data_IF_056549710668
#
_entry.id   IF_056549710668
#
_cell.length_a   1.000
_cell.length_b   1.000
_cell.length_c   1.000
_cell.angle_alpha   90.00
_cell.angle_beta   90.00
_cell.angle_gamma   90.00
#
_symmetry.space_group_name_H-M   'P 1'
#
loop_
_entity.id
_entity.type
_entity.pdbx_description
1 polymer ?
#
# COMPACT_ATOMS: atom_id res chain seq x y z
N UNK A 1 31.42 -5.75 -7.64
CA UNK A 1 32.43 -4.57 -7.36
C UNK A 1 33.23 -4.99 -6.75
N UNK A 2 34.52 -5.44 -6.92
CA UNK A 2 34.85 -6.36 -5.89
C UNK A 2 36.53 -6.18 -6.27
N UNK A 3 37.72 -5.96 -5.64
CA UNK A 3 38.92 -5.90 -6.03
C UNK A 3 39.58 -5.13 -5.24
N UNK A 4 38.80 -3.85 -4.39
CA UNK A 4 39.38 -2.97 -3.66
C UNK A 4 40.12 -3.81 -2.60
N UNK A 5 40.34 -2.42 -1.49
CA UNK A 5 40.44 -2.47 -0.26
C UNK A 5 39.12 -2.46 0.75
N UNK A 6 38.83 -1.56 -0.08
CA UNK A 6 37.22 -1.41 -0.23
C UNK A 6 36.18 -1.64 -1.01
N UNK A 7 34.93 -2.18 -0.57
CA UNK A 7 33.62 -2.76 -1.32
C UNK A 7 32.91 -1.88 -0.72
N UNK A 8 32.05 -1.69 -1.88
CA UNK A 8 30.49 -0.55 -1.76
C UNK A 8 29.67 -1.09 -2.56
N UNK A 9 28.72 -2.10 -1.99
CA UNK A 9 26.70 -1.81 -2.79
C UNK A 9 25.95 -1.53 -2.06
N UNK A 10 24.71 -0.92 -3.06
CA UNK A 10 23.36 -0.68 -2.24
C UNK A 10 22.28 -0.65 -3.15
N UNK A 11 21.01 -0.80 -3.02
CA UNK A 11 19.84 -1.00 -3.39
C UNK A 11 19.18 -0.15 -2.64
N UNK A 12 18.14 0.20 -3.57
CA UNK A 12 16.98 1.75 -3.76
C UNK A 12 15.94 0.96 -4.14
N UNK A 13 14.79 0.82 -3.80
CA UNK A 13 13.58 0.77 -4.09
C UNK A 13 12.36 1.47 -3.63
N UNK A 14 11.65 2.49 -4.78
CA UNK A 14 10.77 3.28 -4.43
C UNK A 14 9.49 2.59 -5.17
N UNK A 15 8.19 2.26 -4.87
CA UNK A 15 6.91 2.05 -5.34
C UNK A 15 5.74 3.07 -4.72
N UNK A 16 5.08 3.57 -5.39
CA UNK A 16 4.18 4.51 -4.97
C UNK A 16 2.69 4.48 -5.74
N UNK A 17 1.82 3.94 -5.16
CA UNK A 17 0.41 3.13 -5.60
C UNK A 17 -0.45 4.47 -5.60
N UNK A 18 -1.50 5.19 -6.14
CA UNK A 18 -2.58 5.86 -5.84
C UNK A 18 -4.09 5.02 -6.82
N UNK A 19 -4.91 4.63 -5.73
CA UNK A 19 -5.58 4.07 -6.49
C UNK A 19 -6.99 4.76 -6.01
N UNK A 20 -8.23 4.84 -7.22
CA UNK A 20 -9.16 5.68 -6.89
C UNK A 20 -10.57 4.32 -7.49
N UNK A 21 -11.31 3.88 -6.59
CA UNK A 21 -12.41 2.73 -7.00
C UNK A 21 -13.99 3.34 -6.54
N UNK A 22 -14.81 4.23 -7.22
CA UNK A 22 -15.98 4.86 -6.76
C UNK A 22 -16.83 4.60 -7.95
N UNK A 23 -18.43 4.36 -7.46
CA UNK A 23 -19.36 3.92 -7.74
C UNK A 23 -20.24 5.03 -6.81
N UNK A 24 -20.44 6.14 -8.04
CA UNK A 24 -21.12 7.15 -7.51
C UNK A 24 -22.40 8.17 -8.43
N UNK A 25 -23.11 8.29 -7.67
CA UNK A 25 -24.53 9.63 -7.89
C UNK A 25 -23.77 11.32 -7.83
N UNK A 26 -23.40 11.78 -8.74
CA UNK A 26 -22.77 12.86 -8.52
C UNK A 26 -23.37 13.93 -8.23
N UNK A 27 -22.63 15.16 -8.14
CA UNK A 27 -23.23 16.10 -7.49
C UNK A 27 -23.92 16.82 -8.80
N UNK A 28 -25.36 17.65 -8.50
CA UNK A 28 -26.19 17.77 -9.00
C UNK A 28 -26.97 16.77 -10.21
N UNK A 29 -26.63 15.46 -10.02
CA UNK A 29 -27.11 14.21 -10.83
C UNK A 29 -29.28 14.64 -10.43
N UNK A 30 -30.20 14.01 -11.49
CA UNK A 30 -31.21 13.79 -11.09
C UNK A 30 -31.56 12.30 -11.93
N UNK A 31 -31.71 11.31 -10.61
CA UNK A 31 -31.85 10.14 -11.46
C UNK A 31 -32.81 9.87 -10.65
N UNK A 32 -34.08 8.85 -12.04
CA UNK A 32 -35.26 8.26 -11.60
C UNK A 32 -35.13 6.37 -11.86
N UNK A 33 -36.12 5.82 -11.09
CA UNK A 33 -35.30 4.07 -11.23
C UNK A 33 -37.02 3.70 -11.62
N UNK A 34 -37.78 4.33 -11.61
CA UNK A 34 -38.76 3.88 -11.92
C UNK A 34 -39.60 3.22 -11.23
N UNK A 35 -39.37 2.64 -9.62
CA UNK A 35 -39.85 1.86 -9.05
C UNK A 35 -38.72 0.18 -8.75
N UNK A 36 -37.69 0.60 -9.52
CA UNK A 36 -36.75 -0.43 -9.32
C UNK A 36 -35.70 -0.47 -8.49
N UNK A 37 -34.53 -1.43 -7.97
CA UNK A 37 -33.88 -1.42 -7.09
C UNK A 37 -32.63 -0.44 -7.91
N UNK A 38 -31.43 0.12 -6.51
CA UNK A 38 -30.48 0.91 -7.05
C UNK A 38 -29.31 0.73 -6.50
N UNK A 39 -28.18 0.17 -6.85
CA UNK A 39 -26.60 -0.78 -6.66
C UNK A 39 -25.96 0.33 -6.83
N UNK A 40 -25.47 0.85 -5.75
CA UNK A 40 -23.74 1.50 -6.04
C UNK A 40 -22.87 0.72 -5.42
N UNK A 41 -21.90 -0.14 -6.22
CA UNK A 41 -21.19 -1.28 -5.77
C UNK A 41 -19.53 -1.08 -6.35
N UNK A 42 -18.65 -0.39 -5.20
CA UNK A 42 -17.46 -0.33 -5.33
C UNK A 42 -16.45 -1.17 -4.98
N UNK A 43 -15.98 -2.24 -5.33
CA UNK A 43 -15.37 -3.12 -5.04
C UNK A 43 -13.51 -2.75 -5.93
N UNK A 44 -12.41 -2.84 -4.86
CA UNK A 44 -11.12 -2.70 -4.83
C UNK A 44 -10.04 -4.00 -4.84
N UNK A 45 -9.41 -4.02 -5.38
CA UNK A 45 -8.43 -5.44 -5.15
C UNK A 45 -7.01 -5.38 -5.29
N UNK A 46 -6.25 -5.23 -5.11
CA UNK A 46 -5.12 -4.41 -4.95
C UNK A 46 -3.72 -5.01 -3.92
N UNK A 47 -2.53 -5.21 -5.04
CA UNK A 47 -1.26 -5.95 -3.88
C UNK A 47 -0.27 -4.59 -4.51
N UNK A 48 1.06 -4.63 -3.89
CA UNK A 48 2.05 -3.93 -3.90
C UNK A 48 2.89 -4.14 -3.04
N UNK A 49 4.16 -4.16 -3.59
CA UNK A 49 5.52 -4.56 -3.61
C UNK A 49 6.68 -3.97 -3.88
N UNK A 50 7.59 -3.27 -2.60
CA UNK A 50 8.43 -2.78 -2.97
C UNK A 50 9.86 -4.05 -2.09
N UNK A 51 10.81 -4.00 -3.35
CA UNK A 51 11.86 -4.83 -2.47
C UNK A 51 13.13 -4.90 -3.25
N UNK A 52 14.15 -4.00 -2.18
CA UNK A 52 15.42 -3.69 -2.36
C UNK A 52 16.96 -5.09 -1.81
N UNK A 53 17.17 -5.60 -2.76
CA UNK A 53 17.98 -6.67 -2.96
C UNK A 53 19.35 -6.31 -3.29
N UNK A 54 20.35 -7.06 -2.77
CA UNK A 54 21.67 -7.41 -3.11
C UNK A 54 21.66 -7.91 -4.43
N UNK A 55 22.28 -7.25 -5.12
CA UNK A 55 22.41 -7.57 -6.78
C UNK A 55 23.35 -8.97 -7.31
N UNK A 56 24.01 -9.59 -6.10
CA UNK A 56 25.02 -10.48 -6.21
C UNK A 56 24.63 -11.45 -4.58
N UNK A 57 24.23 -12.25 -5.03
CA UNK A 57 24.82 -13.84 -4.17
C UNK A 57 26.17 -14.81 -3.69
N UNK A 58 27.45 -14.50 -3.26
CA UNK A 58 27.10 -14.01 -2.07
C UNK A 58 27.53 -12.56 -2.41
N UNK A 59 27.11 -11.47 -1.37
CA UNK A 59 27.46 -10.12 -1.25
C UNK A 59 28.36 -9.68 -1.55
N UNK A 60 28.96 -8.45 -2.43
CA UNK A 60 30.38 -7.87 -2.65
C UNK A 60 30.78 -7.70 -1.52
N UNK A 61 32.56 -7.49 -1.42
CA UNK A 61 33.16 -7.65 -0.19
C UNK A 61 34.31 -6.59 -0.79
N UNK A 62 34.85 -6.11 -0.09
CA UNK A 62 36.36 -5.51 0.19
C UNK A 62 37.43 -6.47 1.26
N UNK A 63 38.66 -6.40 0.41
CA UNK A 63 39.55 -7.32 1.41
C UNK A 63 39.39 -6.61 2.44
N UNK A 64 39.18 -5.44 3.06
CA UNK A 64 39.58 -4.54 4.19
C UNK A 64 38.27 -4.37 4.93
N UNK A 65 37.53 -3.74 4.05
CA UNK A 65 36.38 -2.78 4.53
C UNK A 65 34.98 -3.70 3.15
N UNK A 66 33.86 -3.82 3.58
CA UNK A 66 32.94 -4.45 3.10
C UNK A 66 31.48 -3.44 3.44
N UNK A 67 30.72 -2.68 2.95
CA UNK A 67 29.52 -1.63 3.15
C UNK A 67 28.76 -1.75 1.76
N UNK A 68 27.52 -2.30 2.69
CA UNK A 68 26.08 -2.53 1.51
C UNK A 68 24.82 -1.57 2.59
N UNK A 69 23.93 -1.21 1.66
CA UNK A 69 22.87 -0.91 2.05
C UNK A 69 21.94 -0.68 1.08
N UNK A 70 20.80 -1.47 2.06
CA UNK A 70 19.39 -0.75 1.03
C UNK A 70 18.34 -0.13 1.90
N UNK A 71 17.23 0.48 0.74
CA UNK A 71 16.34 1.24 1.03
C UNK A 71 14.87 0.55 0.66
N UNK A 72 14.18 -0.03 0.81
CA UNK A 72 12.66 -0.46 0.70
C UNK A 72 11.71 0.70 0.88
N UNK A 73 10.93 1.56 -0.16
CA UNK A 73 10.03 2.57 0.48
C UNK A 73 8.77 1.92 -0.40
N UNK A 74 7.84 1.46 0.01
CA UNK A 74 6.35 1.24 -0.28
C UNK A 74 5.21 2.39 0.27
N UNK A 75 4.83 3.11 -0.72
CA UNK A 75 3.62 3.93 -0.39
C UNK A 75 2.21 4.00 -1.26
N UNK A 76 1.10 3.24 -0.41
CA UNK A 76 -0.16 3.33 -0.87
C UNK A 76 -1.02 3.88 -0.47
N UNK A 77 -1.66 4.97 -1.59
CA UNK A 77 -2.69 5.54 -1.25
C UNK A 77 -4.13 4.48 -2.01
N UNK A 78 -5.09 4.38 -0.91
CA UNK A 78 -6.63 3.58 -2.42
C UNK A 78 -7.32 4.03 -1.38
N UNK A 79 -8.80 4.54 -2.37
CA UNK A 79 -9.48 4.96 -2.14
C UNK A 79 -10.72 4.45 -2.60
N UNK A 80 -11.96 3.64 -2.05
CA UNK A 80 -12.44 2.95 -2.29
C UNK A 80 -14.26 3.76 -1.80
N UNK A 81 -15.12 3.79 -2.83
CA UNK A 81 -16.24 4.73 -2.42
C UNK A 81 -17.65 3.96 -3.01
N UNK A 82 -18.21 3.64 -1.97
CA UNK A 82 -19.52 4.02 -2.96
C UNK A 82 -20.65 5.54 -2.61
N UNK A 83 -21.33 6.04 -3.16
CA UNK A 83 -21.24 7.57 -2.47
C UNK A 83 -22.30 7.96 -3.35
N UNK A 84 -23.77 8.35 -2.68
CA UNK A 84 -24.33 9.27 -3.70
C UNK A 84 -23.58 11.01 -2.65
N UNK A 85 -23.53 11.89 -4.15
CA UNK A 85 -22.69 13.07 -3.58
C UNK A 85 -23.74 14.44 -3.19
N UNK A 86 -23.25 15.40 -2.66
CA UNK A 86 -24.12 16.13 -1.94
C UNK A 86 -25.18 17.21 -3.16
N UNK A 87 -26.09 17.33 -2.97
CA UNK A 87 -27.47 17.74 -3.88
C UNK A 87 -27.38 16.89 -5.25
N UNK A 88 -27.60 15.54 -4.82
CA UNK A 88 -28.03 14.45 -6.41
C UNK A 88 -28.95 14.20 -5.62
N UNK A 89 -30.33 14.26 -6.61
CA UNK A 89 -31.32 13.70 -6.62
C UNK A 89 -31.55 12.49 -7.23
N UNK A 90 -32.36 11.45 -6.59
CA UNK A 90 -32.71 9.96 -6.50
C UNK A 90 -33.95 10.14 -6.48
N UNK A 91 -34.99 9.38 -7.05
CA UNK A 91 -36.31 9.06 -7.28
C UNK A 91 -36.70 8.21 -7.68
N UNK A 92 -37.86 7.69 -7.25
CA UNK A 92 -38.73 6.26 -7.31
C UNK A 92 -37.87 5.15 -7.41
N UNK A 93 -36.81 5.02 -6.44
CA UNK A 93 -36.48 3.84 -5.90
C UNK A 93 -37.25 2.80 -5.30
N UNK A 94 -37.33 1.54 -5.39
CA UNK A 94 -37.86 0.58 -4.44
C UNK A 94 -36.59 0.39 -3.58
N UNK A 95 -35.62 -0.09 -3.10
CA UNK A 95 -34.59 -0.60 -2.77
C UNK A 95 -33.44 0.44 -3.01
N UNK A 96 -32.17 0.72 -2.18
CA UNK A 96 -31.28 1.66 -2.71
C UNK A 96 -30.01 0.96 -1.71
N UNK A 97 -28.89 0.57 -1.90
CA UNK A 97 -28.15 -0.50 -1.97
C UNK A 97 -26.58 0.34 -2.42
N UNK A 98 -25.92 0.83 -1.31
CA UNK A 98 -24.22 1.02 -1.32
C UNK A 98 -23.92 0.17 -0.52
N UNK A 99 -22.33 -0.20 -1.34
CA UNK A 99 -21.27 -1.53 -0.94
C UNK A 99 -20.25 -0.70 -1.03
N UNK A 100 -19.29 -0.70 -0.72
CA UNK A 100 -18.04 -0.35 -0.49
C UNK A 100 -16.84 -1.39 -0.59
N UNK A 101 -16.58 -2.24 -0.96
CA UNK A 101 -15.42 -3.17 -0.90
C UNK A 101 -13.78 -3.17 -1.01
N UNK A 102 -13.00 -2.85 -0.21
CA UNK A 102 -11.55 -2.73 -0.56
C UNK A 102 -10.91 -3.35 0.03
N UNK A 103 -9.93 -4.10 -0.74
CA UNK A 103 -8.85 -5.53 -0.46
C UNK A 103 -7.22 -4.89 -0.74
N UNK A 104 -6.12 -4.80 0.13
CA UNK A 104 -5.26 -3.85 -0.29
C UNK A 104 -3.67 -5.76 0.53
N UNK A 105 -3.42 -5.75 -0.28
CA UNK A 105 -2.19 -6.56 0.18
C UNK A 105 -0.89 -5.35 -0.21
N UNK A 106 0.33 -5.22 0.70
CA UNK A 106 1.25 -4.70 0.76
C UNK A 106 2.52 -5.97 1.49
N UNK A 107 3.83 -5.62 0.57
CA UNK A 107 5.20 -6.18 1.12
C UNK A 107 6.01 -5.37 0.90
N UNK A 108 6.84 -5.14 1.53
CA UNK A 108 8.03 -4.19 1.75
C UNK A 108 9.55 -5.45 2.01
N UNK A 109 10.35 -5.22 1.37
CA UNK A 109 11.61 -6.35 1.44
C UNK A 109 12.43 -4.92 1.65
N UNK A 110 13.41 -5.33 2.28
CA UNK A 110 14.72 -4.72 2.21
C UNK A 110 15.53 -5.54 2.68
N UNK A 111 16.98 -6.25 1.91
CA UNK A 111 17.70 -6.98 2.08
C UNK A 111 19.25 -6.64 1.50
N UNK A 112 20.02 -6.93 2.56
CA UNK A 112 21.70 -5.97 1.76
C UNK A 112 22.29 -7.13 2.95
N UNK A 113 23.66 -7.02 2.05
CA UNK A 113 24.68 -7.90 2.68
C UNK A 113 26.19 -7.26 2.53
N UNK A 114 27.23 -7.38 3.49
CA UNK A 114 28.72 -6.62 3.40
C UNK A 114 29.20 -8.29 3.41
N UNK A 115 30.60 -8.39 2.76
CA UNK A 115 31.51 -9.28 3.00
C UNK A 115 33.08 -8.27 3.28
N UNK A 116 34.06 -8.82 4.00
CA UNK A 116 35.13 -8.10 4.95
C UNK A 116 35.96 -9.11 5.61
N UNK A 117 37.40 -8.93 5.12
CA UNK A 117 38.18 -9.65 6.18
C UNK A 117 38.22 -9.07 7.03
N UNK A 118 37.88 -7.54 7.86
CA UNK A 118 37.95 -6.83 8.70
C UNK A 118 36.72 -5.98 9.37
N UNK A 119 35.97 -5.62 8.47
CA UNK A 119 34.78 -4.76 8.77
C UNK A 119 33.68 -4.59 7.71
N UNK A 120 32.52 -5.03 8.20
CA UNK A 120 31.24 -5.07 7.52
C UNK A 120 29.98 -4.19 7.78
N UNK A 121 29.85 -3.70 6.89
CA UNK A 121 28.23 -2.51 7.92
C UNK A 121 27.15 -3.29 6.28
N UNK A 122 26.26 -3.31 7.31
CA UNK A 122 25.05 -3.78 5.95
C UNK A 122 23.37 -3.31 6.42
N UNK A 123 23.18 -1.87 6.87
CA UNK A 123 22.35 -1.54 6.92
C UNK A 123 20.96 -2.05 6.00
N UNK A 124 19.94 -2.51 6.66
CA UNK A 124 18.72 -2.96 5.43
C UNK A 124 17.69 -1.78 6.41
N UNK A 125 16.78 -0.97 5.66
CA UNK A 125 15.65 -0.20 5.73
C UNK A 125 14.50 -0.29 5.22
N UNK A 126 13.38 -0.86 5.41
CA UNK A 126 12.34 -1.04 5.18
C UNK A 126 11.12 -0.09 5.46
N UNK A 127 10.21 0.75 4.68
CA UNK A 127 9.35 1.73 4.88
C UNK A 127 7.92 1.33 4.49
N UNK A 128 6.87 0.86 4.79
CA UNK A 128 5.88 0.92 3.99
C UNK A 128 4.36 2.27 4.77
N UNK A 129 4.01 2.74 4.26
CA UNK A 129 2.64 3.53 4.05
C UNK A 129 1.62 3.07 3.50
N UNK A 130 0.64 2.81 4.11
CA UNK A 130 -0.59 2.37 3.60
C UNK A 130 -1.84 3.51 4.16
N UNK A 131 -2.11 4.26 3.55
CA UNK A 131 -3.39 5.50 3.21
C UNK A 131 -4.56 4.40 2.50
N UNK A 132 -5.20 4.06 3.27
CA UNK A 132 -6.57 2.73 2.46
C UNK A 132 -7.67 3.56 3.15
N UNK A 133 -8.72 3.93 2.31
CA UNK A 133 -10.13 4.16 2.71
C UNK A 133 -11.44 3.57 2.11
N UNK A 134 -12.33 2.93 3.12
CA UNK A 134 -13.49 2.38 1.99
C UNK A 134 -14.48 3.03 3.00
N UNK A 135 -15.63 3.54 2.15
CA UNK A 135 -16.26 4.38 2.25
C UNK A 135 -17.89 4.34 1.93
N UNK A 136 -19.12 4.12 2.49
CA UNK A 136 -20.07 3.90 1.71
C UNK A 136 -20.66 5.79 2.51
N UNK A 137 -21.04 6.32 1.44
CA UNK A 137 -21.33 8.04 1.78
C UNK A 137 -23.00 8.25 1.05
N UNK A 138 -23.86 8.92 1.68
CA UNK A 138 -24.50 9.72 1.33
C UNK A 138 -24.63 11.04 1.75
N UNK A 139 -24.85 12.03 0.61
CA UNK A 139 -24.13 13.65 1.12
C UNK A 139 -25.66 14.19 1.30
N UNK A 140 -25.45 15.62 1.55
CA UNK A 140 -26.62 16.58 2.05
C UNK A 140 -27.19 17.38 0.73
N UNK A 141 -28.13 17.65 1.17
CA UNK A 141 -28.54 18.82 0.36
C UNK A 141 -29.73 18.16 -1.34
N UNK A 142 -29.62 16.75 -0.71
CA UNK A 142 -30.33 16.36 -1.90
C UNK A 142 -31.45 15.62 -1.72
N UNK A 143 -32.42 15.29 -2.91
CA UNK A 143 -33.75 14.28 -2.06
C UNK A 143 -33.50 12.92 -2.29
N UNK A 144 -34.09 11.97 -1.68
CA UNK A 144 -33.89 10.12 -2.01
C UNK A 144 -35.07 10.16 -1.72
N UNK A 145 -36.21 9.37 -2.80
CA UNK A 145 -37.35 9.20 -2.61
C UNK A 145 -37.33 7.72 -2.86
N UNK A 146 -37.47 6.85 -1.39
CA UNK A 146 -37.57 5.34 -1.60
C UNK A 146 -38.57 4.98 -1.21
N UNK A 147 -38.63 3.64 -1.87
CA UNK A 147 -40.55 3.06 -1.38
C UNK A 147 -39.78 1.44 -0.36
N UNK A 148 -38.57 1.29 -0.47
CA UNK A 148 -38.11 0.46 0.37
C UNK A 148 -37.24 0.61 1.19
N UNK A 149 -36.29 -0.36 1.28
CA UNK A 149 -35.10 -0.32 2.25
C UNK A 149 -33.93 0.38 1.89
N UNK A 150 -32.81 0.58 2.87
CA UNK A 150 -32.05 1.52 2.86
C UNK A 150 -30.79 0.70 3.51
N UNK A 151 -29.49 0.29 2.72
CA UNK A 151 -28.85 -0.24 3.15
C UNK A 151 -27.28 0.39 2.22
N UNK A 152 -26.37 0.47 3.35
CA UNK A 152 -24.95 0.96 3.12
C UNK A 152 -24.11 0.20 4.17
N UNK A 153 -23.12 0.04 3.38
CA UNK A 153 -21.73 -1.08 4.07
C UNK A 153 -20.84 -0.89 3.11
N UNK A 154 -19.40 -0.56 4.00
CA UNK A 154 -18.19 -0.75 3.85
C UNK A 154 -17.34 -1.65 4.60
N UNK A 155 -16.39 -2.09 3.50
CA UNK A 155 -15.46 -3.27 4.61
C UNK A 155 -14.43 -3.11 3.71
N UNK A 156 -13.11 -3.27 5.09
CA UNK A 156 -12.10 -3.25 4.32
C UNK A 156 -10.54 -4.46 5.25
N UNK A 157 -10.11 -4.53 4.01
CA UNK A 157 -9.43 -5.54 4.42
C UNK A 157 -7.81 -5.30 4.02
N UNK A 158 -6.82 -4.89 4.68
CA UNK A 158 -5.37 -5.11 4.71
C UNK A 158 -4.58 -6.06 5.22
N UNK A 159 -3.85 -6.39 4.39
CA UNK A 159 -2.80 -7.05 5.07
C UNK A 159 -1.53 -6.23 4.86
N UNK A 160 0.32 -6.62 5.18
CA UNK A 160 1.00 -5.78 5.59
C UNK A 160 2.36 -6.55 5.82
N UNK A 161 3.31 -6.94 5.12
CA UNK A 161 4.65 -7.50 5.19
C UNK A 161 5.71 -6.82 5.18
N UNK A 162 6.29 -6.48 6.21
CA UNK A 162 7.77 -5.89 5.95
C UNK A 162 8.92 -6.76 6.62
N UNK A 163 10.00 -7.02 5.80
CA UNK A 163 10.86 -7.51 6.25
C UNK A 163 12.74 -6.84 5.72
N UNK A 164 12.75 -7.18 6.63
CA UNK A 164 14.70 -6.21 6.71
C UNK A 164 15.66 -7.48 6.92
N UNK A 165 16.01 -7.88 6.33
CA UNK A 165 17.52 -8.73 6.89
C UNK A 165 19.00 -8.06 5.87
N UNK A 166 19.75 -7.91 7.86
CA UNK A 166 20.88 -7.60 7.00
C UNK A 166 22.04 -8.49 7.17
N UNK A 167 22.63 -9.19 6.54
CA UNK A 167 23.77 -10.36 6.26
C UNK A 167 25.43 -9.70 6.61
N UNK A 168 26.06 -9.85 7.57
CA UNK A 168 27.22 -9.68 7.65
C UNK A 168 28.21 -10.44 7.69
N UNK A 169 28.92 -10.80 6.85
CA UNK A 169 30.18 -11.81 6.86
C UNK A 169 32.15 -11.26 7.13
N UNK A 170 31.96 -11.23 8.91
CA UNK A 170 33.34 -10.69 8.96
C UNK A 170 33.75 -11.27 10.22
N UNK A 171 35.26 -10.97 10.06
CA UNK A 171 35.23 -11.76 11.62
C UNK A 171 35.31 -10.87 12.98
N UNK A 172 34.76 -9.97 12.76
CA UNK A 172 33.93 -9.03 13.89
C UNK A 172 32.65 -8.30 13.90
N UNK A 173 31.54 -9.04 14.04
CA UNK A 173 30.35 -8.74 13.29
C UNK A 173 29.90 -7.43 14.72
N UNK A 174 29.28 -6.59 13.91
CA UNK A 174 29.06 -4.90 14.54
C UNK A 174 27.14 -5.31 13.84
N UNK A 175 26.24 -5.76 14.72
CA UNK A 175 24.87 -5.87 14.57
C UNK A 175 24.26 -4.70 14.77
N UNK A 176 23.27 -3.83 13.84
CA UNK A 176 22.39 -2.86 14.42
C UNK A 176 21.47 -3.22 14.03
N UNK A 177 20.14 -3.16 15.04
CA UNK A 177 18.98 -3.11 14.96
C UNK A 177 18.45 -2.24 14.17
N UNK A 178 17.35 -2.00 13.31
CA UNK A 178 16.55 -1.36 12.47
C UNK A 178 15.55 -0.96 13.32
N UNK A 179 14.88 -0.42 13.56
CA UNK A 179 13.46 0.37 14.63
C UNK A 179 11.93 0.35 13.16
N UNK A 180 11.31 -0.28 13.56
CA UNK A 180 9.88 -0.43 12.28
C UNK A 180 8.86 0.70 13.52
N UNK A 181 8.76 2.07 12.45
CA UNK A 181 8.24 2.80 12.73
C UNK A 181 6.61 1.84 12.84
N UNK A 182 5.82 1.73 13.78
CA UNK A 182 4.20 1.82 13.34
C UNK A 182 3.27 2.79 13.32
#
# INVERSE_FOLDING_TARGET
>A
AGGGQIGVAGSFTLNIVNLGTRAELRSGSNTSASGGDVTLNAVSSAASSAKALPAEDPPTGGSKVGVGASLALNIVNDVTEAAIADGAVLSGVNDLTLVASGAHAMTTEAKTGAASAKVAVAPAIGIAISNVSTRATIGVGGALGLTGDLSASASQTASRSEEHTSELQSQFRISYAVFCLK
#
